data_IF_885513702559
#
_entry.id   IF_885513702559
#
_cell.length_a   1.000
_cell.length_b   1.000
_cell.length_c   1.000
_cell.angle_alpha   90.00
_cell.angle_beta   90.00
_cell.angle_gamma   90.00
#
_symmetry.space_group_name_H-M   'P 1'
#
loop_
_entity.id
_entity.type
_entity.pdbx_description
1 polymer ?
#
# COMPACT_ATOMS: atom_id res chain seq x y z
N UNK A 1 -12.05 -20.31 -17.58
CA UNK A 1 -13.08 -19.25 -16.88
C UNK A 1 -11.88 -17.87 -16.69
N UNK A 2 -12.55 -16.86 -17.34
CA UNK A 2 -11.41 -15.93 -17.11
C UNK A 2 -11.59 -15.16 -15.44
N UNK A 3 -9.95 -14.92 -15.21
CA UNK A 3 -9.88 -14.60 -13.66
C UNK A 3 -10.37 -12.84 -13.98
N UNK A 4 -11.59 -12.53 -12.89
CA UNK A 4 -12.10 -11.27 -12.89
C UNK A 4 -10.63 -10.50 -12.42
N UNK A 5 -10.49 -9.73 -12.88
CA UNK A 5 -9.10 -8.60 -12.34
C UNK A 5 -9.86 -8.01 -11.18
N UNK A 6 -9.63 -8.31 -10.10
CA UNK A 6 -10.35 -7.49 -8.77
C UNK A 6 -9.90 -6.04 -8.89
N UNK A 7 -11.14 -5.32 -8.20
CA UNK A 7 -11.15 -3.77 -8.54
C UNK A 7 -9.37 -3.51 -8.09
N UNK A 8 -8.54 -2.23 -8.50
CA UNK A 8 -7.53 -2.21 -8.15
C UNK A 8 -8.06 -0.69 -6.92
N UNK A 9 -7.19 -0.62 -5.92
CA UNK A 9 -7.66 -0.13 -4.58
C UNK A 9 -6.52 1.00 -4.87
N UNK A 10 -7.06 2.33 -5.02
CA UNK A 10 -6.15 3.08 -5.21
C UNK A 10 -6.14 3.97 -3.85
N UNK A 11 -5.22 3.48 -3.15
CA UNK A 11 -5.18 5.02 -2.29
C UNK A 11 -5.14 6.69 -2.18
N UNK A 12 -5.86 7.43 -1.30
CA UNK A 12 -5.64 8.65 -1.21
C UNK A 12 -4.81 9.16 -0.96
N UNK A 13 -4.68 10.40 -1.49
CA UNK A 13 -3.55 11.01 -1.08
C UNK A 13 -3.25 11.10 0.53
N UNK A 14 -4.41 11.12 1.18
CA UNK A 14 -4.47 11.52 2.88
C UNK A 14 -4.18 10.16 3.10
N UNK A 15 -4.79 8.85 2.82
CA UNK A 15 -3.75 7.72 3.38
C UNK A 15 -2.77 7.66 2.74
N UNK A 16 -1.51 7.81 2.15
CA UNK A 16 -0.67 7.95 1.42
C UNK A 16 0.11 8.76 2.60
N UNK A 17 -0.33 9.69 2.92
CA UNK A 17 0.49 11.07 4.10
C UNK A 17 0.18 9.98 5.01
N UNK A 18 -1.13 9.13 5.71
CA UNK A 18 -0.80 8.59 7.31
C UNK A 18 0.11 7.38 7.18
N UNK A 19 0.44 6.59 5.87
CA UNK A 19 1.30 5.60 6.03
C UNK A 19 2.80 6.17 5.59
N UNK A 20 2.83 7.55 5.27
CA UNK A 20 3.87 7.97 5.43
C UNK A 20 4.95 8.54 6.95
N UNK A 21 3.48 8.95 7.45
CA UNK A 21 3.48 9.36 8.87
C UNK A 21 4.24 8.14 9.79
N UNK A 22 3.07 6.98 9.79
CA UNK A 22 3.41 5.31 10.35
C UNK A 22 4.57 5.42 10.40
N UNK A 23 5.60 5.30 8.84
CA UNK A 23 6.87 4.88 8.44
C UNK A 23 7.52 5.58 9.11
N UNK A 24 7.96 7.20 9.33
CA UNK A 24 8.33 7.54 9.77
C UNK A 24 8.52 7.74 11.70
N UNK A 25 7.47 6.78 11.77
CA UNK A 25 6.91 6.67 13.27
C UNK A 25 8.02 5.35 13.83
N UNK A 26 8.18 4.86 12.49
CA UNK A 26 9.00 3.37 12.56
C UNK A 26 8.41 2.26 13.08
N UNK A 27 6.54 2.44 12.29
CA UNK A 27 5.65 1.54 12.51
C UNK A 27 6.38 0.21 11.52
N UNK A 28 6.02 -0.65 11.94
CA UNK A 28 6.02 -1.65 10.86
C UNK A 28 5.13 -1.63 9.39
N UNK A 29 5.86 -1.75 8.58
CA UNK A 29 5.61 -2.16 7.12
C UNK A 29 4.17 -3.34 7.30
N UNK A 30 4.54 -4.35 7.81
CA UNK A 30 3.20 -5.64 7.52
C UNK A 30 2.02 -5.09 8.19
N UNK A 31 1.89 -4.10 9.71
CA UNK A 31 1.03 -4.22 10.05
C UNK A 31 0.77 -2.89 9.46
N UNK A 32 1.08 -1.38 8.92
CA UNK A 32 0.17 -0.64 8.19
C UNK A 32 -0.48 -1.38 6.65
N UNK A 33 0.08 -2.48 6.26
CA UNK A 33 0.04 -3.28 4.99
C UNK A 33 -1.11 -3.93 5.33
N UNK A 34 -1.37 -4.79 6.53
CA UNK A 34 -2.45 -4.96 7.07
C UNK A 34 -3.94 -3.60 7.10
N UNK A 35 -3.24 -2.90 7.71
CA UNK A 35 -4.31 -1.92 8.16
C UNK A 35 -5.27 -1.38 6.85
N UNK A 36 -3.87 -1.12 5.82
CA UNK A 36 -4.70 -0.66 4.32
C UNK A 36 -5.11 -1.49 3.88
N UNK A 37 -4.57 -2.86 3.81
CA UNK A 37 -5.13 -4.04 3.19
C UNK A 37 -4.43 -4.17 1.76
N UNK A 38 -2.98 -3.57 2.16
CA UNK A 38 -2.39 -3.56 0.83
C UNK A 38 -1.32 -4.49 0.73
N UNK A 39 -0.71 -5.17 -0.29
CA UNK A 39 0.12 -5.60 -0.21
C UNK A 39 1.64 -5.15 0.52
N UNK A 40 2.24 -5.90 1.25
CA UNK A 40 2.96 -5.71 2.06
C UNK A 40 4.41 -4.99 1.08
N UNK A 41 4.58 -5.65 0.22
CA UNK A 41 5.63 -5.38 -1.45
C UNK A 41 5.66 -4.00 -2.03
N UNK A 42 3.89 -3.92 -2.21
CA UNK A 42 3.96 -2.25 -2.88
C UNK A 42 3.74 -1.37 -1.35
N UNK A 43 3.96 -1.61 -0.39
CA UNK A 43 4.45 -0.50 0.76
C UNK A 43 5.96 -0.61 0.51
N UNK A 44 6.55 -1.67 0.24
CA UNK A 44 7.92 -1.51 0.55
C UNK A 44 8.89 -0.56 -0.86
N UNK A 45 7.94 -0.84 -1.83
CA UNK A 45 8.03 -0.47 -2.55
C UNK A 45 8.00 1.17 -3.12
N UNK A 46 7.04 2.07 -2.61
CA UNK A 46 6.53 3.10 -1.69
C UNK A 46 7.73 3.38 -0.71
N UNK A 47 7.86 2.68 0.19
CA UNK A 47 8.73 3.49 1.06
C UNK A 47 10.10 3.48 0.50
N UNK A 48 10.50 2.72 -0.58
CA UNK A 48 11.74 3.13 -0.93
C UNK A 48 12.01 4.43 -2.41
N UNK A 49 11.06 4.64 -2.13
CA UNK A 49 10.94 5.96 -3.33
C UNK A 49 10.60 5.17 -4.87
N UNK A 50 10.23 4.14 -5.05
CA UNK A 50 10.14 3.56 -6.30
C UNK A 50 8.82 3.51 -6.66
N UNK A 51 8.25 3.86 -5.85
CA UNK A 51 6.47 4.60 -6.13
C UNK A 51 5.71 5.60 -5.49
N UNK A 52 5.43 6.28 -6.52
CA UNK A 52 4.57 7.73 -6.00
C UNK A 52 3.16 7.46 -5.20
N UNK A 53 2.92 6.34 -6.06
CA UNK A 53 0.96 5.62 -5.32
C UNK A 53 1.41 3.94 -5.43
N UNK A 54 0.02 3.53 -4.40
CA UNK A 54 -0.38 2.54 -4.27
C UNK A 54 -1.40 1.86 -4.76
N UNK A 55 -1.14 1.42 -5.99
CA UNK A 55 -2.13 0.62 -6.21
C UNK A 55 -2.09 -1.14 -5.83
N UNK A 56 -3.09 -1.60 -4.69
CA UNK A 56 -3.49 -2.90 -4.50
C UNK A 56 -4.60 -3.77 -5.64
N UNK A 57 -4.11 -4.94 -6.31
CA UNK A 57 -4.69 -5.14 -7.34
C UNK A 57 -4.06 -6.78 -7.13
N UNK A 58 -4.04 -7.85 -5.49
CA UNK A 58 -3.44 -8.86 -5.31
C UNK A 58 -4.98 -9.90 -5.46
N UNK A 59 -5.00 -11.19 -6.32
CA UNK A 59 -5.71 -11.97 -6.52
C UNK A 59 -6.37 -12.67 -5.06
#
# INVERSE_FOLDING_TARGET
MAAQKRPIRHLSPAELADIRLRLSAGEHQHLIAADYKINQGRLSEFKNGKRTTIRDGRV
#
